data_IF_752489155958
#
_entry.id   IF_752489155958
#
_cell.length_a   1.000
_cell.length_b   1.000
_cell.length_c   1.000
_cell.angle_alpha   90.00
_cell.angle_beta   90.00
_cell.angle_gamma   90.00
#
_symmetry.space_group_name_H-M   'P 1'
#
loop_
_entity.id
_entity.type
_entity.pdbx_description
1 polymer ?
#
# COMPACT_ATOMS: atom_id res chain seq x y z
N UNK A 1 -6.48 4.49 -24.18
CA UNK A 1 -6.31 3.13 -22.90
C UNK A 1 -5.10 2.90 -22.51
N UNK A 2 -3.78 2.85 -23.10
CA UNK A 2 -3.09 2.38 -21.88
C UNK A 2 -2.37 3.20 -21.46
N UNK A 3 -2.08 4.89 -21.53
CA UNK A 3 -1.50 5.82 -21.08
C UNK A 3 -2.30 6.07 -20.12
N UNK A 4 -3.54 6.12 -19.94
CA UNK A 4 -4.97 6.34 -18.80
C UNK A 4 -4.21 5.20 -17.71
N UNK A 5 -4.18 3.75 -18.23
CA UNK A 5 -4.44 2.74 -17.16
C UNK A 5 -2.90 2.42 -16.79
N UNK A 6 -1.77 3.46 -17.41
CA UNK A 6 -0.28 3.79 -16.75
C UNK A 6 -0.33 4.74 -15.44
N UNK A 7 -1.38 5.91 -16.07
CA UNK A 7 -1.41 6.94 -14.90
C UNK A 7 -2.58 6.71 -14.20
N UNK A 8 -3.47 5.72 -13.96
CA UNK A 8 -4.75 5.05 -12.70
C UNK A 8 -3.22 4.07 -11.89
N UNK A 9 -2.18 3.21 -12.53
CA UNK A 9 -1.98 2.42 -11.75
C UNK A 9 -0.99 3.14 -10.89
N UNK A 10 -0.35 4.41 -11.57
CA UNK A 10 0.96 5.48 -11.03
C UNK A 10 -0.12 6.43 -9.53
N UNK A 11 -1.23 6.18 -9.89
CA UNK A 11 -2.38 6.74 -8.90
C UNK A 11 -2.13 5.58 -7.45
N UNK A 12 -2.67 4.71 -7.74
CA UNK A 12 -2.79 3.51 -7.27
C UNK A 12 -1.43 3.64 -6.55
N UNK A 13 0.13 3.43 -6.92
CA UNK A 13 0.91 3.59 -6.23
C UNK A 13 1.30 4.28 -5.43
N UNK A 14 1.11 5.83 -5.54
CA UNK A 14 1.23 6.95 -4.60
C UNK A 14 -0.17 6.59 -3.66
N UNK A 15 -0.88 6.18 -3.89
CA UNK A 15 -1.40 5.81 -2.47
C UNK A 15 -1.95 4.72 -1.63
N UNK A 16 -0.78 3.76 -1.95
CA UNK A 16 0.09 2.95 -1.68
C UNK A 16 0.85 2.91 -1.32
N UNK A 17 1.82 3.94 -1.27
CA UNK A 17 3.09 4.46 -0.48
C UNK A 17 2.43 5.28 1.11
N UNK A 18 1.01 6.31 0.51
CA UNK A 18 1.03 6.80 1.69
C UNK A 18 0.29 5.75 2.17
N UNK A 19 -0.36 4.67 2.10
CA UNK A 19 -0.72 3.27 3.49
C UNK A 19 0.09 3.00 4.08
N UNK A 20 1.14 2.56 3.01
CA UNK A 20 2.06 1.90 3.48
C UNK A 20 3.08 2.67 4.95
N UNK A 21 3.01 4.36 4.63
CA UNK A 21 3.97 5.14 5.55
C UNK A 21 2.96 5.04 6.86
N UNK A 22 1.60 5.02 6.61
CA UNK A 22 0.76 5.20 8.06
C UNK A 22 0.19 4.15 8.65
N UNK A 23 0.69 3.88 9.78
CA UNK A 23 0.46 2.75 10.60
C UNK A 23 -0.73 2.75 10.74
N UNK A 24 -1.79 1.47 10.10
CA UNK A 24 -3.23 1.23 10.72
C UNK A 24 -4.23 1.92 9.53
N UNK A 25 -3.35 2.50 8.63
CA UNK A 25 -4.21 2.65 7.25
C UNK A 25 -4.11 1.58 6.03
N UNK A 26 -5.37 0.67 5.86
CA UNK A 26 -4.80 -0.57 5.22
C UNK A 26 -4.96 -0.64 3.25
N UNK A 27 -4.93 -0.65 2.83
CA UNK A 27 -5.28 -0.58 1.38
C UNK A 27 -6.75 -1.24 0.98
N UNK A 28 -7.37 -2.27 2.13
CA UNK A 28 -8.90 -2.68 1.71
C UNK A 28 -9.25 -1.14 2.38
N UNK A 29 -9.56 0.21 3.17
CA UNK A 29 -9.86 0.98 3.38
C UNK A 29 -9.79 1.70 2.30
N UNK A 30 -9.03 2.00 1.29
CA UNK A 30 -9.04 2.42 -0.25
C UNK A 30 -9.65 1.86 -0.79
N UNK A 31 -9.81 0.52 -1.09
CA UNK A 31 -10.75 -0.63 -1.85
C UNK A 31 -12.09 -0.01 -1.41
N UNK A 32 -12.22 -0.24 -0.19
CA UNK A 32 -13.94 0.30 -0.07
C UNK A 32 -14.62 1.77 -0.29
N UNK A 33 -13.62 2.19 -0.10
CA UNK A 33 -13.85 3.50 -0.59
C UNK A 33 -14.10 4.07 -2.27
N UNK A 34 -13.45 3.28 -2.85
CA UNK A 34 -13.27 3.65 -4.16
C UNK A 34 -14.70 2.63 -5.10
N UNK A 35 -14.52 1.50 -4.23
CA UNK A 35 -15.89 0.95 -4.78
C UNK A 35 -17.25 2.12 -4.16
N UNK A 36 -17.16 2.30 -2.92
CA UNK A 36 -18.61 2.91 -2.87
C UNK A 36 -18.52 4.41 -3.18
N UNK A 37 -17.63 4.99 -3.83
CA UNK A 37 -17.30 5.82 -4.85
C UNK A 37 -18.01 5.61 -6.41
N UNK A 38 -17.20 4.57 -6.54
CA UNK A 38 -16.91 3.80 -8.36
C UNK A 38 -18.75 4.57 -8.72
N UNK A 39 -19.83 4.46 -8.50
CA UNK A 39 -21.22 4.86 -9.48
C UNK A 39 -20.90 6.28 -9.62
N UNK A 40 -20.48 6.93 -8.97
CA UNK A 40 -20.50 8.81 -8.67
C UNK A 40 -18.88 9.31 -9.83
N UNK A 41 -18.05 8.27 -9.99
CA UNK A 41 -17.15 8.57 -10.36
C UNK A 41 -16.75 8.93 -12.09
N UNK A 42 -18.05 7.85 -12.68
CA UNK A 42 -17.82 7.63 -13.88
C UNK A 42 -16.37 7.23 -14.65
N UNK A 43 -15.72 6.27 -13.86
CA UNK A 43 -14.52 5.84 -14.26
C UNK A 43 -14.47 4.18 -14.99
N UNK A 44 -13.85 3.66 -15.87
CA UNK A 44 -13.91 2.35 -16.10
C UNK A 44 -13.76 1.53 -15.15
N UNK A 45 -14.37 0.41 -15.27
CA UNK A 45 -14.14 -0.76 -13.79
C UNK A 45 -12.60 -0.92 -13.96
N UNK A 46 -11.64 -1.09 -15.07
CA UNK A 46 -10.34 -1.72 -15.48
C UNK A 46 -9.68 -0.96 -14.99
N UNK A 47 -9.47 0.43 -14.82
CA UNK A 47 -8.71 1.80 -14.08
C UNK A 47 -9.23 1.91 -12.85
N UNK A 48 -10.75 1.11 -12.46
CA UNK A 48 -10.99 1.36 -10.85
C UNK A 48 -9.56 0.12 -10.53
N UNK A 49 -9.40 -0.85 -10.83
CA UNK A 49 -8.63 -1.66 -10.82
C UNK A 49 -7.18 -1.68 -10.62
N UNK A 50 -6.89 -1.25 -11.65
CA UNK A 50 -5.19 -0.45 -11.65
C UNK A 50 -4.99 -0.22 -10.51
N UNK A 51 -5.83 1.26 -10.18
CA UNK A 51 -5.51 1.63 -8.64
C UNK A 51 -5.47 1.23 -7.94
N UNK A 52 -6.34 -0.21 -7.41
CA UNK A 52 -6.10 -1.25 -6.20
C UNK A 52 -4.80 -1.54 -6.47
N UNK A 53 -4.46 -2.73 -7.75
CA UNK A 53 -3.43 -3.51 -7.43
C UNK A 53 -2.33 -2.80 -7.28
N UNK A 54 -1.77 -1.79 -8.26
CA UNK A 54 -1.32 -0.45 -7.49
C UNK A 54 -1.01 -0.19 -6.08
N UNK A 55 -1.92 0.20 -5.33
CA UNK A 55 -2.21 0.54 -4.43
C UNK A 55 -1.61 -0.68 -3.51
N UNK A 56 -2.64 -2.27 -3.15
CA UNK A 56 -2.04 -3.35 -2.38
C UNK A 56 -0.45 -3.60 -2.48
N UNK A 57 -0.12 -3.82 -3.81
CA UNK A 57 1.21 -3.97 -4.45
C UNK A 57 2.21 -3.10 -3.30
N UNK A 58 1.96 -1.84 -3.65
CA UNK A 58 3.00 -0.95 -3.27
C UNK A 58 2.84 -0.67 -1.70
N UNK A 59 1.78 -0.58 -1.28
CA UNK A 59 1.72 -1.06 0.42
C UNK A 59 2.61 -1.98 0.83
N UNK A 60 2.01 -3.20 0.36
CA UNK A 60 3.14 -4.76 0.94
C UNK A 60 4.73 -4.26 1.12
N UNK A 61 4.68 -3.52 0.29
CA UNK A 61 6.58 -3.52 0.27
C UNK A 61 7.01 -2.38 1.41
N UNK A 62 6.14 -0.98 1.42
CA UNK A 62 6.50 0.31 2.08
C UNK A 62 6.30 0.03 3.62
N UNK A 63 4.82 -0.72 4.14
CA UNK A 63 4.91 -1.11 5.13
C UNK A 63 5.67 -1.68 6.47
N UNK A 64 6.81 -2.31 5.46
CA UNK A 64 7.83 -2.68 6.23
C UNK A 64 8.33 -1.68 7.09
N UNK A 65 8.64 -0.26 6.33
CA UNK A 65 9.28 1.04 6.60
C UNK A 65 8.68 1.27 8.16
N UNK A 66 7.50 1.57 7.88
CA UNK A 66 7.02 1.69 9.51
C UNK A 66 6.99 0.61 10.51
N UNK A 67 6.66 -0.81 10.26
CA UNK A 67 6.82 -1.49 11.01
C UNK A 67 7.75 -2.18 11.67
N UNK A 68 9.00 -1.89 10.99
CA UNK A 68 10.84 -2.46 11.64
C UNK A 68 10.70 -0.93 12.40
N UNK A 69 10.70 0.05 12.00
CA UNK A 69 10.67 1.53 12.89
C UNK A 69 10.04 1.62 14.28
N UNK A 70 8.55 0.85 14.27
CA UNK A 70 7.98 1.24 15.52
C UNK A 70 7.85 -0.30 15.42
N UNK A 71 8.43 -1.19 15.61
CA UNK A 71 8.65 -2.68 16.51
C UNK A 71 7.05 -3.38 16.25
N UNK A 72 6.34 -2.77 15.41
CA UNK A 72 5.16 -3.55 15.51
C UNK A 72 4.55 -3.91 14.03
N UNK A 73 4.98 -5.48 13.73
CA UNK A 73 4.41 -6.05 12.44
C UNK A 73 3.61 -6.75 13.12
N UNK A 74 2.85 -7.05 11.59
CA UNK A 74 1.91 -8.02 11.59
C UNK A 74 1.80 -9.52 12.10
N UNK A 75 0.87 -9.89 11.57
CA UNK A 75 1.01 -11.47 12.22
C UNK A 75 1.77 -12.18 10.76
N UNK A 76 1.85 -11.77 9.58
CA UNK A 76 2.03 -12.13 8.88
C UNK A 76 3.57 -12.06 8.09
N UNK A 77 3.44 -10.53 8.50
CA UNK A 77 5.16 -10.41 8.18
C UNK A 77 5.90 -10.52 9.37
N UNK A 78 5.97 -10.97 10.45
CA UNK A 78 6.60 -10.89 11.76
C UNK A 78 8.07 -11.68 11.46
N UNK A 79 8.29 -12.10 10.80
CA UNK A 79 9.23 -13.41 10.76
C UNK A 79 10.27 -12.31 9.85
N UNK A 80 9.95 -12.15 8.35
CA UNK A 80 10.11 -10.86 7.43
C UNK A 80 10.81 -9.56 7.81
N UNK A 81 10.03 -8.87 8.97
CA UNK A 81 10.65 -7.94 10.17
C UNK A 81 11.87 -8.16 10.65
N UNK A 82 11.74 -9.24 11.45
CA UNK A 82 12.60 -9.65 12.35
C UNK A 82 14.03 -9.29 11.74
N UNK A 83 15.47 -9.44 10.93
CA UNK A 83 16.00 -9.28 10.46
C UNK A 83 16.07 -7.71 10.47
N UNK A 84 15.25 -6.77 10.09
CA UNK A 84 15.39 -5.56 9.98
C UNK A 84 15.61 -4.78 11.02
N UNK A 85 14.66 -5.10 12.05
CA UNK A 85 14.61 -4.94 13.94
C UNK A 85 16.14 -5.30 14.36
N UNK A 86 16.52 -6.27 13.37
CA UNK A 86 17.68 -6.50 14.79
C UNK A 86 18.81 -5.60 13.99
N UNK A 87 18.80 -5.51 12.71
CA UNK A 87 20.17 -3.99 12.13
C UNK A 87 19.45 -2.79 12.43
N UNK A 88 18.43 -2.47 12.91
CA UNK A 88 18.04 -1.13 13.27
C UNK A 88 18.26 -0.94 14.76
N UNK A 89 18.51 -1.58 15.08
CA UNK A 89 18.95 -1.60 17.10
C UNK A 89 20.26 -1.70 17.18
N UNK A 90 21.01 -2.58 15.76
CA UNK A 90 22.41 -2.69 15.72
C UNK A 90 22.73 -0.73 15.48
N UNK A 91 22.38 -0.38 14.89
CA UNK A 91 22.22 1.43 14.30
C UNK A 91 22.83 0.73 12.75
N UNK A 92 22.36 -0.15 12.32
CA UNK A 92 22.74 -0.83 10.57
C UNK A 92 21.67 -0.64 9.99
N UNK A 93 20.44 -0.25 9.92
CA UNK A 93 19.53 -0.02 9.34
C UNK A 93 19.80 1.27 8.21
#
# INVERSE_FOLDING_TARGET
MFLELFFFLLLGILLGVIAGLIPGLHPNTIAFLLISLSPFLGIETIYLIAILVGSEITNSFVDFIPSILFSAPEEDTALSILPGQRFLLAGRA
#
